data_IF_323478371402
#
_entry.id   IF_323478371402
#
_cell.length_a   1.000
_cell.length_b   1.000
_cell.length_c   1.000
_cell.angle_alpha   90.00
_cell.angle_beta   90.00
_cell.angle_gamma   90.00
#
_symmetry.space_group_name_H-M   'P 1'
#
loop_
_entity.id
_entity.type
_entity.pdbx_description
1 polymer ?
#
# COMPACT_ATOMS: atom_id res chain seq x y z
N UNK A 1 42.34 -30.18 11.64
CA UNK A 1 40.83 -30.15 12.04
C UNK A 1 40.15 -28.96 10.84
N UNK A 2 39.02 -30.11 10.89
CA UNK A 2 37.88 -30.16 9.71
C UNK A 2 37.38 -28.78 8.96
N UNK A 3 37.33 -28.52 7.68
CA UNK A 3 35.75 -27.46 7.16
C UNK A 3 35.05 -28.31 6.88
N UNK A 4 34.00 -28.08 7.85
CA UNK A 4 32.54 -28.58 7.77
C UNK A 4 31.87 -27.98 6.21
N UNK A 5 31.56 -28.99 5.31
CA UNK A 5 31.09 -29.17 4.41
C UNK A 5 29.53 -29.69 4.91
N UNK A 6 28.28 -29.14 4.74
CA UNK A 6 26.88 -28.96 4.87
C UNK A 6 26.23 -28.40 3.82
N UNK A 7 26.57 -29.50 2.18
CA UNK A 7 25.58 -29.22 1.53
C UNK A 7 24.06 -30.14 1.91
N UNK A 8 22.99 -29.41 2.22
CA UNK A 8 22.13 -30.16 2.62
C UNK A 8 21.84 -30.98 1.22
N UNK A 9 21.01 -32.08 1.92
CA UNK A 9 20.68 -33.65 1.13
C UNK A 9 19.96 -33.07 -0.23
N UNK A 10 20.63 -33.09 -1.48
CA UNK A 10 19.48 -32.65 -2.85
C UNK A 10 18.57 -34.29 -2.81
N UNK A 11 17.31 -33.78 -2.74
CA UNK A 11 16.25 -34.27 -2.87
C UNK A 11 16.31 -35.46 -4.24
N UNK A 12 16.76 -35.90 -4.92
CA UNK A 12 17.17 -36.39 -6.16
C UNK A 12 15.73 -37.12 -6.35
N UNK A 13 14.85 -36.80 -6.42
CA UNK A 13 13.40 -37.12 -6.88
C UNK A 13 13.18 -37.70 -8.05
N UNK A 14 13.60 -38.82 -8.36
CA UNK A 14 13.72 -39.92 -9.75
C UNK A 14 12.66 -40.45 -9.96
N UNK A 15 11.75 -40.98 -11.15
CA UNK A 15 10.45 -40.97 -11.36
C UNK A 15 11.17 -43.09 -12.06
N UNK A 16 10.39 -43.87 -11.97
CA UNK A 16 10.64 -45.22 -11.99
C UNK A 16 11.19 -46.12 -13.39
N UNK A 17 11.76 -44.49 -14.15
CA UNK A 17 12.33 -44.83 -15.68
C UNK A 17 13.67 -44.21 -15.24
N UNK A 18 14.17 -43.62 -13.84
CA UNK A 18 15.17 -42.97 -13.82
C UNK A 18 15.76 -41.55 -14.64
N UNK A 19 14.06 -41.04 -14.95
CA UNK A 19 14.74 -39.64 -15.43
C UNK A 19 13.69 -38.28 -14.21
N UNK A 20 14.84 -37.58 -14.08
CA UNK A 20 14.25 -36.40 -13.14
C UNK A 20 13.38 -36.18 -13.09
N UNK A 21 12.42 -36.49 -12.10
CA UNK A 21 10.94 -35.84 -12.12
C UNK A 21 11.36 -34.83 -11.55
N UNK A 22 10.55 -33.54 -11.93
CA UNK A 22 10.39 -32.44 -11.63
C UNK A 22 9.29 -32.57 -10.80
N UNK A 23 9.18 -31.88 -9.27
CA UNK A 23 7.59 -32.38 -8.69
C UNK A 23 6.94 -31.25 -9.53
N UNK A 24 5.66 -31.87 -10.44
CA UNK A 24 4.63 -31.27 -10.33
C UNK A 24 4.49 -29.87 -9.68
N UNK A 25 4.48 -28.89 -9.98
CA UNK A 25 3.91 -28.14 -9.54
C UNK A 25 2.25 -27.54 -9.34
N UNK A 26 2.36 -27.86 -8.34
CA UNK A 26 0.83 -27.39 -7.87
C UNK A 26 0.04 -26.23 -8.39
N UNK A 27 -0.77 -26.35 -9.87
CA UNK A 27 -1.50 -25.16 -10.21
C UNK A 27 -2.53 -24.77 -9.62
N UNK A 28 -2.45 -23.96 -8.02
CA UNK A 28 -2.94 -22.88 -7.63
C UNK A 28 -3.09 -22.24 -8.76
N UNK A 29 -4.40 -21.79 -9.26
CA UNK A 29 -4.62 -20.37 -9.88
C UNK A 29 -4.65 -19.57 -8.93
N UNK A 30 -3.98 -18.51 -10.20
CA UNK A 30 -3.06 -17.20 -10.07
C UNK A 30 -4.29 -16.72 -8.70
N UNK A 31 -3.88 -16.60 -7.71
CA UNK A 31 -4.99 -16.13 -6.61
C UNK A 31 -5.40 -14.74 -7.10
N UNK A 32 -7.17 -14.31 -7.05
CA UNK A 32 -7.72 -13.41 -8.09
C UNK A 32 -7.44 -12.17 -6.71
N UNK A 33 -6.85 -11.22 -7.34
CA UNK A 33 -6.46 -10.15 -6.46
C UNK A 33 -7.74 -9.56 -5.49
N UNK A 34 -7.54 -9.47 -3.94
CA UNK A 34 -8.35 -9.00 -3.28
C UNK A 34 -9.00 -7.85 -3.69
N UNK A 35 -10.67 -7.85 -3.33
CA UNK A 35 -11.35 -6.45 -3.75
C UNK A 35 -10.70 -4.63 -2.76
N UNK A 36 -10.26 -5.59 -1.88
CA UNK A 36 -9.09 -3.98 -0.75
C UNK A 36 -8.13 -3.48 -1.77
N UNK A 37 -7.55 -4.57 -2.35
CA UNK A 37 -6.37 -3.86 -3.26
C UNK A 37 -6.85 -3.17 -4.30
N UNK A 38 -8.17 -3.97 -5.12
CA UNK A 38 -8.83 -2.94 -5.96
C UNK A 38 -9.12 -1.42 -5.38
N UNK A 39 -9.81 -1.28 -4.36
CA UNK A 39 -9.96 -0.42 -3.94
C UNK A 39 -9.49 0.80 -3.54
N UNK A 40 -8.11 0.79 -3.36
CA UNK A 40 -7.09 1.71 -2.60
C UNK A 40 -6.63 2.37 -4.04
N UNK A 41 -6.42 1.18 -5.39
CA UNK A 41 -5.91 1.44 -6.44
C UNK A 41 -6.77 2.57 -7.26
N UNK A 42 -8.21 1.86 -7.27
CA UNK A 42 -9.25 2.79 -7.64
C UNK A 42 -9.44 3.86 -6.91
N UNK A 43 -8.93 4.27 -5.66
CA UNK A 43 -9.09 5.34 -4.95
C UNK A 43 -7.85 6.25 -5.47
N UNK A 44 -6.44 5.64 -5.84
CA UNK A 44 -5.49 6.60 -6.35
C UNK A 44 -5.36 6.96 -7.26
N UNK A 45 -6.60 6.21 -8.05
CA UNK A 45 -6.88 7.35 -9.94
C UNK A 45 -8.05 8.13 -9.26
N UNK A 46 -8.95 8.02 -8.54
CA UNK A 46 -10.18 8.60 -8.46
C UNK A 46 -9.38 10.56 -7.92
N UNK A 47 -8.12 10.00 -7.00
CA UNK A 47 -7.36 11.16 -6.29
C UNK A 47 -6.48 11.87 -7.68
N UNK A 48 -6.36 11.43 -8.55
CA UNK A 48 -5.52 12.05 -9.54
C UNK A 48 -6.02 12.40 -10.79
N UNK A 49 -7.26 11.94 -10.78
CA UNK A 49 -8.38 12.18 -11.84
C UNK A 49 -9.13 13.82 -11.53
N UNK A 50 -9.29 13.81 -9.73
CA UNK A 50 -9.34 14.84 -9.17
C UNK A 50 -8.40 16.09 -9.27
N UNK A 51 -7.40 16.08 -9.48
CA UNK A 51 -6.08 17.25 -9.60
C UNK A 51 -4.82 16.74 -8.88
N UNK A 52 -4.74 16.14 -7.67
CA UNK A 52 -4.04 15.02 -6.93
C UNK A 52 -3.27 14.43 -7.46
N UNK A 53 -2.35 15.05 -8.46
CA UNK A 53 -1.66 14.17 -9.76
C UNK A 53 -0.45 14.17 -8.78
N UNK A 54 0.75 13.17 -9.53
CA UNK A 54 1.78 12.98 -9.13
C UNK A 54 3.21 13.89 -8.95
N UNK A 55 2.52 15.19 -9.78
CA UNK A 55 3.87 16.40 -9.77
C UNK A 55 3.26 16.95 -9.03
N UNK A 56 1.92 17.15 -8.53
CA UNK A 56 0.69 18.20 -7.25
C UNK A 56 1.71 17.16 -5.82
N UNK A 57 1.94 16.55 -5.69
CA UNK A 57 2.21 15.32 -4.88
C UNK A 57 3.70 15.49 -4.34
N UNK A 58 4.45 15.93 -5.57
CA UNK A 58 6.08 16.17 -5.49
C UNK A 58 6.27 17.73 -4.81
N UNK A 59 5.60 18.59 -4.83
CA UNK A 59 4.95 19.43 -4.16
C UNK A 59 4.96 19.34 -2.39
N UNK A 60 4.44 18.47 -1.60
CA UNK A 60 4.50 18.43 -0.58
C UNK A 60 5.83 17.89 0.06
N UNK A 61 5.89 18.28 1.43
CA UNK A 61 6.64 18.20 2.06
C UNK A 61 6.27 17.77 3.53
N UNK A 62 7.72 17.71 4.32
CA UNK A 62 7.36 17.07 5.96
C UNK A 62 6.68 15.68 5.71
N UNK A 63 6.32 14.96 5.15
CA UNK A 63 5.51 13.95 4.98
C UNK A 63 4.25 14.12 4.92
N UNK A 64 3.72 14.78 4.68
CA UNK A 64 2.15 15.31 4.51
C UNK A 64 1.03 14.80 3.88
N UNK A 65 1.77 14.16 3.03
CA UNK A 65 0.83 12.98 2.09
C UNK A 65 0.71 11.36 3.64
N UNK A 66 1.46 11.14 4.27
CA UNK A 66 1.97 10.22 5.10
C UNK A 66 0.86 10.52 6.27
N UNK A 67 1.43 11.90 6.25
CA UNK A 67 0.45 12.50 7.78
C UNK A 67 -1.16 12.34 7.50
N UNK A 68 -1.86 12.99 6.64
CA UNK A 68 -2.91 12.79 6.39
C UNK A 68 -3.57 11.54 5.90
N UNK A 69 -2.65 10.59 5.10
CA UNK A 69 -2.92 9.05 5.22
C UNK A 69 -3.48 8.70 6.89
N UNK A 70 -2.40 8.71 7.70
CA UNK A 70 -2.65 8.26 9.14
C UNK A 70 -4.01 9.44 9.78
N UNK A 71 -4.05 10.26 9.35
CA UNK A 71 -5.27 11.03 9.93
C UNK A 71 -6.90 9.92 9.22
N UNK A 72 -6.98 10.23 8.06
CA UNK A 72 -7.72 9.34 7.73
C UNK A 72 -7.64 7.72 8.41
N UNK A 73 -6.46 6.79 8.77
CA UNK A 73 -6.58 5.67 9.60
C UNK A 73 -6.87 5.95 10.71
N UNK A 74 -6.44 6.41 11.32
CA UNK A 74 -6.79 6.60 12.91
C UNK A 74 -8.27 7.24 12.94
N UNK A 75 -9.02 7.70 12.40
CA UNK A 75 -10.38 7.67 12.19
C UNK A 75 -11.35 6.77 11.98
N UNK A 76 -10.99 6.55 10.91
CA UNK A 76 -11.49 5.03 10.43
C UNK A 76 -11.18 3.68 12.17
N UNK A 77 -10.09 3.79 12.81
CA UNK A 77 -9.74 2.84 13.73
C UNK A 77 -10.57 3.31 15.08
N UNK A 78 -10.86 4.25 15.61
CA UNK A 78 -11.34 4.71 16.51
C UNK A 78 -13.19 4.04 15.97
N UNK A 79 -13.70 4.06 15.13
CA UNK A 79 -14.93 3.64 14.79
C UNK A 79 -15.05 2.35 14.41
N UNK A 80 -13.88 1.90 13.88
CA UNK A 80 -14.32 0.48 13.64
C UNK A 80 -15.29 0.05 12.48
N UNK A 81 -15.94 -0.67 12.43
CA UNK A 81 -16.86 -0.57 11.28
C UNK A 81 -18.06 -0.08 11.55
N UNK A 82 -18.84 0.71 12.30
CA UNK A 82 -19.47 1.83 12.97
C UNK A 82 -19.26 2.71 11.96
N UNK A 83 -20.66 2.67 11.21
CA UNK A 83 -20.60 3.96 10.13
C UNK A 83 -21.63 4.92 10.63
N UNK A 84 -21.39 5.63 12.02
CA UNK A 84 -22.82 6.29 12.38
C UNK A 84 -22.84 7.86 11.85
N UNK A 85 -23.83 8.35 11.87
CA UNK A 85 -23.66 9.89 11.23
C UNK A 85 -22.90 11.02 11.92
N UNK A 86 -22.19 10.16 13.37
CA UNK A 86 -21.11 11.09 13.72
C UNK A 86 -20.31 10.97 13.24
N UNK A 87 -19.80 9.75 12.44
CA UNK A 87 -18.56 9.85 12.07
C UNK A 87 -18.16 11.10 10.64
N UNK A 88 -18.89 11.12 10.06
CA UNK A 88 -18.57 12.03 9.03
C UNK A 88 -18.53 13.97 9.70
N UNK A 89 -18.68 13.88 10.88
CA UNK A 89 -18.96 15.41 11.80
C UNK A 89 -17.67 15.24 12.43
N UNK A 90 -16.52 14.22 12.50
CA UNK A 90 -15.45 14.18 12.98
C UNK A 90 -14.21 15.51 13.27
N UNK A 91 -14.12 15.92 14.28
CA UNK A 91 -13.01 16.88 14.60
C UNK A 91 -11.92 16.54 13.29
N UNK A 92 -11.35 17.76 12.80
CA UNK A 92 -9.75 17.78 12.23
C UNK A 92 -9.06 17.24 13.35
N UNK A 93 -8.18 15.86 12.95
CA UNK A 93 -6.75 15.60 13.80
C UNK A 93 -5.99 17.08 13.83
N UNK A 94 -5.37 16.97 14.89
CA UNK A 94 -4.29 17.95 15.06
C UNK A 94 -2.90 17.94 14.75
N UNK A 95 -2.74 16.55 13.21
CA UNK A 95 -1.79 16.57 12.62
C UNK A 95 -2.43 16.41 11.26
N UNK A 96 -3.55 17.02 11.40
CA UNK A 96 -3.53 16.88 9.95
C UNK A 96 -2.69 17.78 8.98
N UNK A 97 -2.07 17.86 8.06
CA UNK A 97 -1.23 18.85 7.09
C UNK A 97 -1.73 20.14 6.38
N UNK A 98 -3.39 20.07 6.02
CA UNK A 98 -4.09 20.78 4.98
C UNK A 98 -4.54 21.81 5.86
N UNK A 99 -5.43 22.94 5.43
CA UNK A 99 -6.77 23.47 5.51
C UNK A 99 -7.65 22.44 5.87
N UNK A 100 -8.53 22.85 6.98
CA UNK A 100 -9.86 22.12 7.34
C UNK A 100 -10.70 22.01 6.25
N UNK A 101 -11.70 22.75 5.83
CA UNK A 101 -12.17 22.14 4.71
C UNK A 101 -12.22 21.29 4.11
N UNK A 102 -10.82 20.91 3.76
CA UNK A 102 -9.89 19.53 3.13
C UNK A 102 -10.31 18.12 4.14
N UNK A 103 -10.22 18.37 4.91
CA UNK A 103 -10.84 16.74 6.32
C UNK A 103 -12.25 16.79 5.40
N UNK A 104 -12.60 15.26 5.08
CA UNK A 104 -13.69 15.33 4.77
C UNK A 104 -14.09 13.66 5.09
N UNK A 105 -13.72 13.24 6.35
CA UNK A 105 -14.02 11.88 6.77
C UNK A 105 -15.44 11.34 5.95
N UNK A 106 -15.65 10.03 5.51
CA UNK A 106 -16.92 9.59 5.25
C UNK A 106 -17.61 8.53 5.89
N UNK A 107 -16.51 7.07 5.56
CA UNK A 107 -16.99 6.36 6.20
C UNK A 107 -15.18 5.20 6.70
N UNK A 108 -15.47 4.75 7.79
CA UNK A 108 -14.34 3.81 8.52
C UNK A 108 -13.56 2.67 6.90
N UNK A 109 -14.63 2.08 6.53
CA UNK A 109 -13.67 1.66 4.92
C UNK A 109 -13.60 2.68 3.78
N UNK A 110 -14.71 3.56 3.44
CA UNK A 110 -13.98 4.85 3.18
C UNK A 110 -12.60 5.47 2.84
N UNK A 111 -12.50 5.90 4.20
CA UNK A 111 -11.24 6.65 4.59
C UNK A 111 -9.98 5.39 4.40
N UNK A 112 -10.31 4.12 4.87
CA UNK A 112 -8.82 3.48 4.75
C UNK A 112 -8.72 3.24 3.55
N UNK A 113 -9.68 3.31 2.36
CA UNK A 113 -9.09 3.54 1.24
C UNK A 113 -8.71 4.95 0.50
N UNK A 114 -9.36 5.59 1.39
CA UNK A 114 -8.17 7.27 0.68
C UNK A 114 -6.81 7.40 1.39
N UNK A 115 -6.86 6.91 3.20
CA UNK A 115 -5.66 6.74 3.66
C UNK A 115 -4.16 5.71 2.88
N UNK A 116 -5.13 4.23 2.38
CA UNK A 116 -4.31 3.25 1.07
C UNK A 116 -3.61 4.34 -0.26
N UNK A 117 -4.40 5.32 -0.45
CA UNK A 117 -4.34 5.58 -1.75
C UNK A 117 -3.26 6.92 -1.55
N UNK A 118 -3.25 7.88 0.05
CA UNK A 118 -2.42 8.66 -0.06
C UNK A 118 -0.80 8.08 0.50
N UNK A 119 -0.85 6.74 1.04
CA UNK A 119 0.39 6.16 1.54
C UNK A 119 1.03 5.71 -0.21
N UNK A 120 0.04 5.13 -1.10
CA UNK A 120 0.35 5.01 -2.59
C UNK A 120 1.19 6.22 -3.13
N UNK A 121 0.67 7.33 -2.97
CA UNK A 121 1.29 9.01 -3.11
C UNK A 121 2.57 9.15 -2.73
N UNK A 122 2.57 8.81 -1.57
CA UNK A 122 4.22 9.36 -0.59
C UNK A 122 5.22 8.44 -1.51
N UNK A 123 5.12 6.92 -1.47
CA UNK A 123 5.44 5.87 -2.02
C UNK A 123 6.33 6.24 -2.98
N UNK A 124 5.44 6.88 -4.12
CA UNK A 124 5.24 7.16 -5.41
C UNK A 124 6.19 8.17 -5.60
N UNK A 125 5.95 9.39 -4.52
CA UNK A 125 7.20 10.53 -4.43
C UNK A 125 8.25 10.59 -4.11
N UNK A 126 8.31 9.10 -2.81
CA UNK A 126 10.18 8.81 -2.54
C UNK A 126 10.71 8.25 -3.74
N UNK A 127 9.65 7.52 -4.67
CA UNK A 127 10.57 6.95 -5.81
C UNK A 127 10.75 7.59 -6.36
N UNK A 128 10.28 8.80 -7.48
CA UNK A 128 10.70 9.57 -8.50
C UNK A 128 11.47 10.65 -7.29
N UNK A 129 12.01 10.69 -5.98
CA UNK A 129 12.39 11.33 -5.55
C UNK A 129 13.93 11.04 -5.41
N UNK A 130 13.81 9.52 -5.46
CA UNK A 130 15.21 9.04 -5.81
C UNK A 130 15.63 8.40 -6.92
N UNK A 131 15.02 8.27 -8.18
CA UNK A 131 15.26 7.92 -9.38
C UNK A 131 16.22 9.75 -10.00
N UNK A 132 15.30 11.00 -9.16
CA UNK A 132 15.83 12.27 -9.51
C UNK A 132 17.49 12.05 -9.34
N UNK A 133 17.67 11.63 -7.99
CA UNK A 133 19.16 11.68 -7.22
C UNK A 133 20.05 11.08 -7.89
N UNK A 134 19.55 9.80 -8.64
CA UNK A 134 20.43 8.81 -9.21
C UNK A 134 20.87 9.35 -10.59
N UNK A 135 20.05 10.30 -11.31
CA UNK A 135 20.04 10.94 -12.89
C UNK A 135 21.13 11.85 -12.45
N UNK A 136 21.46 12.62 -11.54
CA UNK A 136 22.08 13.80 -11.12
C UNK A 136 23.72 13.60 -10.97
N UNK A 137 23.96 11.93 -10.17
CA UNK A 137 25.04 11.29 -10.19
C UNK A 137 26.06 10.84 -11.36
#
# INVERSE_FOLDING_TARGET
DQAGNTSGPENDYRNMTGERSQPERPQYGEPAMPEAWRDVIAERQRQINTGRTPEHDDEYINGALALAAACYARQAGMWGTDCSVYYRDAVVPDNWPWAREYWKPSSPRRDLEKAGALILAEMERHDRAAARKNNEN
#
